data_IF_999886788052
#
_entry.id   IF_999886788052
#
_cell.length_a   1.000
_cell.length_b   1.000
_cell.length_c   1.000
_cell.angle_alpha   90.00
_cell.angle_beta   90.00
_cell.angle_gamma   90.00
#
_symmetry.space_group_name_H-M   'P 1'
#
loop_
_entity.id
_entity.type
_entity.pdbx_description
1 polymer ?
#
# COMPACT_ATOMS: atom_id res chain seq x y z
N UNK A 1 4.97 -10.87 7.36
CA UNK A 1 4.13 -9.35 7.53
C UNK A 1 5.02 -8.73 8.52
N UNK A 2 5.52 -7.75 8.91
CA UNK A 2 6.14 -7.18 10.06
C UNK A 2 5.10 -5.72 10.40
N UNK A 3 5.16 -6.22 11.92
CA UNK A 3 4.87 -4.99 12.45
C UNK A 3 2.78 -5.15 12.48
N UNK A 4 2.32 -6.09 11.84
CA UNK A 4 1.22 -6.39 11.83
C UNK A 4 0.31 -7.88 11.25
N UNK A 5 -0.87 -8.19 11.57
CA UNK A 5 -1.31 -9.56 11.35
C UNK A 5 -1.41 -9.54 10.06
N UNK A 6 -0.85 -10.79 9.63
CA UNK A 6 -1.30 -11.02 7.67
C UNK A 6 -2.14 -11.54 7.36
N UNK A 7 -3.13 -12.22 8.63
CA UNK A 7 -4.82 -12.80 8.24
C UNK A 7 -5.47 -11.16 8.54
N UNK A 8 -5.55 -10.67 9.14
CA UNK A 8 -6.07 -9.25 9.33
C UNK A 8 -6.24 -8.53 7.77
N UNK A 9 -4.80 -8.09 7.47
CA UNK A 9 -4.50 -7.16 6.45
C UNK A 9 -5.47 -8.21 4.93
N UNK A 10 -5.37 -9.60 5.24
CA UNK A 10 -6.11 -10.36 3.90
C UNK A 10 -7.37 -10.08 4.01
N UNK A 11 -7.72 -10.45 5.10
CA UNK A 11 -9.33 -9.80 5.28
C UNK A 11 -10.23 -8.42 5.03
N UNK A 12 -9.46 -7.64 5.65
CA UNK A 12 -9.88 -6.12 5.54
C UNK A 12 -8.61 -5.09 5.14
N UNK A 13 -7.78 -5.54 5.20
CA UNK A 13 -6.53 -4.13 5.60
C UNK A 13 -5.92 -3.88 4.40
N UNK A 14 -6.11 -4.79 3.37
CA UNK A 14 -5.66 -4.40 1.89
C UNK A 14 -6.18 -3.29 1.36
N UNK A 15 -7.78 -3.33 1.57
CA UNK A 15 -8.17 -1.89 0.68
C UNK A 15 -8.63 -0.97 1.73
N UNK A 16 -8.85 -1.19 3.45
CA UNK A 16 -9.04 0.29 4.30
C UNK A 16 -7.55 1.21 4.30
N UNK A 17 -7.21 1.60 3.41
CA UNK A 17 -6.07 2.61 3.88
C UNK A 17 -5.12 2.16 4.75
N UNK A 18 -4.63 0.82 4.19
CA UNK A 18 -3.40 0.87 4.53
C UNK A 18 -2.28 1.45 3.95
N UNK A 19 -1.04 1.54 5.15
CA UNK A 19 0.61 1.66 4.63
C UNK A 19 1.56 0.58 4.64
N UNK A 20 1.68 0.27 3.93
CA UNK A 20 2.57 -0.48 3.68
C UNK A 20 4.20 -0.51 3.33
N UNK A 21 5.10 -0.72 3.83
CA UNK A 21 6.97 -0.51 3.17
C UNK A 21 7.75 -1.59 2.95
N UNK A 22 8.04 -1.18 1.94
CA UNK A 22 8.82 -1.97 1.74
C UNK A 22 9.81 -1.62 0.68
N UNK A 23 11.54 -1.80 0.85
CA UNK A 23 12.84 -1.26 0.17
C UNK A 23 12.92 0.39 -0.35
N UNK A 24 12.74 1.24 0.60
CA UNK A 24 12.68 2.68 0.52
C UNK A 24 11.65 3.50 0.02
N UNK A 25 10.35 2.34 0.00
CA UNK A 25 9.11 3.05 -0.37
C UNK A 25 7.70 2.90 0.82
N UNK A 26 6.67 3.88 0.35
CA UNK A 26 5.75 3.43 0.90
C UNK A 26 4.81 3.12 0.03
N UNK A 27 3.97 2.13 0.32
CA UNK A 27 2.46 1.58 -0.43
C UNK A 27 1.52 1.65 0.41
N UNK A 28 0.40 3.00 -0.65
CA UNK A 28 -0.66 3.22 0.20
C UNK A 28 -1.67 2.40 -0.44
N UNK A 29 -2.32 1.53 -0.13
CA UNK A 29 -3.63 0.87 -0.60
C UNK A 29 -4.73 1.30 0.19
N UNK A 30 -5.77 1.21 -0.94
CA UNK A 30 -6.86 2.13 -0.89
C UNK A 30 -8.27 1.17 -1.74
N UNK A 31 -9.28 1.31 -1.32
CA UNK A 31 -10.69 0.44 -2.23
C UNK A 31 -11.43 1.71 -2.43
N UNK A 32 -12.44 1.98 -2.76
CA UNK A 32 -13.52 3.10 -2.88
C UNK A 32 -14.71 2.50 -3.79
N UNK A 33 -15.73 1.87 -3.50
CA UNK A 33 -17.04 0.95 -3.55
C UNK A 33 -17.83 1.99 -4.32
N UNK A 34 -18.14 1.92 -5.27
CA UNK A 34 -19.35 2.97 -6.04
C UNK A 34 -20.51 2.60 -5.53
N UNK A 35 -21.61 3.54 -5.11
CA UNK A 35 -22.86 3.34 -4.29
C UNK A 35 -23.73 2.28 -5.56
N UNK A 36 -23.72 3.34 -6.51
CA UNK A 36 -24.66 2.81 -7.96
C UNK A 36 -24.48 1.44 -8.30
N UNK A 37 -23.13 1.23 -8.28
CA UNK A 37 -22.62 0.45 -9.48
C UNK A 37 -22.33 -0.80 -8.98
N UNK A 38 -21.76 -0.56 -7.64
CA UNK A 38 -21.06 -1.55 -6.82
C UNK A 38 -19.81 -2.01 -7.02
N UNK A 39 -19.15 -1.28 -8.11
CA UNK A 39 -18.04 -1.46 -8.56
C UNK A 39 -17.02 -1.02 -7.43
N UNK A 40 -15.75 -1.52 -7.24
CA UNK A 40 -15.04 -1.11 -6.28
C UNK A 40 -13.59 -0.73 -6.95
N UNK A 41 -13.16 0.47 -6.94
CA UNK A 41 -11.93 0.53 -7.64
C UNK A 41 -10.65 0.72 -6.48
N UNK A 42 -10.10 0.03 -6.61
CA UNK A 42 -8.75 -0.39 -5.56
C UNK A 42 -7.60 -0.02 -6.60
N UNK A 43 -6.78 0.90 -5.62
CA UNK A 43 -5.30 1.07 -6.37
C UNK A 43 -4.16 1.19 -5.14
N UNK A 44 -2.75 1.66 -5.48
CA UNK A 44 -2.15 1.43 -4.52
C UNK A 44 -0.65 2.43 -5.32
N UNK A 45 -0.86 3.59 -4.07
CA UNK A 45 0.23 4.37 -4.53
C UNK A 45 1.38 4.48 -3.65
N UNK A 46 2.60 4.75 -4.41
CA UNK A 46 3.91 4.90 -3.71
C UNK A 46 4.62 5.80 -4.06
N UNK A 47 5.52 6.05 -2.78
CA UNK A 47 6.19 7.39 -2.83
C UNK A 47 7.43 6.99 -2.35
N UNK A 48 8.88 8.09 -1.76
CA UNK A 48 9.96 7.34 -1.61
C UNK A 48 9.47 7.49 -0.08
N UNK A 49 10.41 6.77 1.11
CA UNK A 49 10.27 6.91 1.96
C UNK A 49 11.38 5.89 3.00
N UNK A 50 11.52 6.15 4.38
CA UNK A 50 12.43 5.49 5.08
C UNK A 50 11.72 5.18 6.55
N UNK A 51 11.49 4.05 6.89
CA UNK A 51 10.84 3.54 7.99
C UNK A 51 11.74 2.54 8.77
N UNK A 52 11.44 3.36 10.75
CA UNK A 52 11.99 2.95 11.51
C UNK A 52 10.99 1.80 12.48
N UNK A 53 11.15 0.63 12.38
CA UNK A 53 10.61 -0.23 13.54
C UNK A 53 9.16 -0.34 12.90
N UNK A 54 8.34 -0.15 11.18
CA UNK A 54 7.05 0.22 11.79
C UNK A 54 6.23 0.98 11.70
N UNK A 55 6.51 2.19 12.79
CA UNK A 55 5.65 2.84 13.35
C UNK A 55 5.52 4.42 12.94
N UNK A 56 6.86 4.85 12.19
CA UNK A 56 7.20 6.25 11.54
C UNK A 56 8.19 6.01 10.34
N UNK A 57 7.36 6.88 9.67
CA UNK A 57 8.33 6.72 8.47
C UNK A 57 8.92 8.31 8.23
N UNK A 58 10.05 8.48 7.13
CA UNK A 58 10.38 9.69 6.70
C UNK A 58 9.94 10.08 5.27
N UNK A 59 9.28 10.73 5.33
CA UNK A 59 8.57 11.07 3.61
C UNK A 59 9.87 12.19 3.16
N UNK A 60 10.24 11.72 1.79
CA UNK A 60 11.36 12.59 1.35
C UNK A 60 10.32 13.56 0.29
N UNK A 61 10.67 15.06 0.47
CA UNK A 61 10.01 15.69 -0.75
C UNK A 61 10.69 16.54 -1.60
N UNK A 62 10.23 16.99 -2.71
CA UNK A 62 11.06 17.45 -3.71
C UNK A 62 10.95 19.13 -3.46
N UNK A 63 11.27 20.42 -4.25
CA UNK A 63 11.56 21.39 -3.86
C UNK A 63 9.95 22.12 -3.79
N UNK A 64 9.13 21.17 -4.37
CA UNK A 64 7.66 21.91 -4.40
C UNK A 64 6.83 21.45 -3.34
N UNK A 65 7.85 20.45 -2.14
CA UNK A 65 6.47 19.98 -1.30
C UNK A 65 6.16 19.16 -1.73
N UNK A 66 6.10 18.36 -2.98
CA UNK A 66 5.67 17.07 -3.43
C UNK A 66 6.63 15.54 -2.63
N UNK A 67 6.03 14.90 -2.55
CA UNK A 67 6.50 13.54 -2.18
C UNK A 67 6.89 13.18 -3.50
N UNK A 68 8.38 12.27 -3.05
CA UNK A 68 9.59 12.32 -3.85
C UNK A 68 9.15 11.48 -4.58
N UNK A 69 8.90 11.14 -6.05
CA UNK A 69 8.43 9.88 -6.92
C UNK A 69 7.42 9.42 -6.12
N UNK A 70 6.58 10.17 -5.93
CA UNK A 70 4.98 9.50 -5.81
C UNK A 70 4.48 9.11 -7.74
N UNK A 71 3.86 8.25 -7.44
CA UNK A 71 2.71 7.38 -8.57
C UNK A 71 2.30 6.66 -7.78
N UNK A 72 1.34 6.36 -9.13
CA UNK A 72 0.37 5.12 -9.20
C UNK A 72 1.00 3.83 -9.55
N UNK A 73 1.07 3.02 -8.65
CA UNK A 73 1.61 1.65 -8.93
C UNK A 73 0.79 0.68 -9.44
N UNK A 74 -0.77 0.51 -9.04
CA UNK A 74 -1.47 -0.66 -9.24
C UNK A 74 -3.03 0.30 -9.10
N UNK A 75 -3.74 -0.23 -10.14
CA UNK A 75 -5.28 -0.21 -10.37
C UNK A 75 -5.51 -0.89 -10.91
N UNK A 76 -6.94 -1.35 -10.21
CA UNK A 76 -7.66 -2.58 -10.43
C UNK A 76 -9.49 -2.08 -10.20
N UNK A 77 -9.91 -2.52 -11.15
CA UNK A 77 -11.62 -2.65 -10.85
C UNK A 77 -12.97 -3.64 -10.96
N UNK A 78 -13.49 -4.09 -9.83
CA UNK A 78 -14.27 -5.02 -9.77
C UNK A 78 -15.62 -5.06 -8.86
N UNK A 79 -16.45 -5.68 -9.33
CA UNK A 79 -17.32 -5.94 -8.54
C UNK A 79 -17.45 -7.28 -7.76
N UNK A 80 -16.58 -7.74 -7.61
CA UNK A 80 -16.46 -9.24 -6.95
C UNK A 80 -14.80 -8.94 -6.06
N UNK A 81 -14.80 -8.73 -5.10
CA UNK A 81 -13.55 -8.49 -4.01
C UNK A 81 -12.27 -8.95 -4.29
N UNK A 82 -13.11 -10.46 -4.16
CA UNK A 82 -12.22 -11.39 -3.67
C UNK A 82 -11.15 -11.58 -5.08
N UNK A 83 -11.92 -10.97 -6.60
CA UNK A 83 -10.87 -11.35 -8.08
C UNK A 83 -10.14 -9.94 -7.56
N UNK A 84 -10.22 -8.98 -7.19
CA UNK A 84 -9.89 -7.97 -6.74
C UNK A 84 -8.83 -8.13 -5.79
N UNK A 85 -8.96 -8.68 -4.49
CA UNK A 85 -7.55 -9.14 -3.76
C UNK A 85 -6.83 -10.32 -4.57
N UNK A 86 -7.17 -11.11 -5.15
CA UNK A 86 -6.20 -11.62 -6.27
C UNK A 86 -5.25 -11.44 -7.49
N UNK A 87 -5.96 -10.89 -7.44
CA UNK A 87 -4.82 -10.14 -8.83
C UNK A 87 -4.06 -9.12 -8.00
N UNK A 88 -4.31 -8.28 -7.11
CA UNK A 88 -3.09 -7.55 -6.59
C UNK A 88 -1.99 -8.19 -5.81
N UNK A 89 -2.58 -9.37 -5.01
CA UNK A 89 -1.68 -10.07 -4.23
C UNK A 89 -0.43 -10.95 -5.28
N UNK A 90 -0.87 -10.92 -6.48
CA UNK A 90 0.01 -11.75 -7.59
C UNK A 90 0.31 -10.28 -8.48
N UNK A 91 0.06 -9.22 -8.28
CA UNK A 91 0.68 -8.34 -9.54
C UNK A 91 1.78 -7.94 -9.07
N UNK A 92 3.09 -7.51 -10.08
CA UNK A 92 4.56 -7.31 -9.24
C UNK A 92 4.28 -5.90 -8.96
N UNK A 93 4.21 -5.43 -8.16
CA UNK A 93 3.87 -4.16 -7.74
C UNK A 93 5.71 -4.04 -6.49
N UNK A 94 5.58 -4.92 -5.65
CA UNK A 94 6.65 -4.32 -4.99
C UNK A 94 8.00 -4.47 -5.40
N UNK A 95 8.19 -3.48 -6.03
CA UNK A 95 10.10 -3.88 -6.80
C UNK A 95 9.52 -4.99 -7.64
N UNK A 96 8.76 -5.30 -8.52
CA UNK A 96 9.08 -6.15 -9.57
C UNK A 96 8.50 -7.26 -9.15
N UNK A 97 8.22 -7.40 -8.06
CA UNK A 97 7.83 -8.38 -7.42
C UNK A 97 6.21 -8.20 -6.58
N UNK A 98 5.57 -9.30 -6.72
CA UNK A 98 4.08 -9.87 -6.06
C UNK A 98 4.58 -9.93 -3.99
N UNK A 99 2.90 -9.37 -4.19
CA UNK A 99 3.08 -9.45 -2.43
C UNK A 99 3.52 -10.65 -1.53
N UNK A 100 3.00 -11.61 -2.54
CA UNK A 100 3.82 -13.05 -2.17
C UNK A 100 4.67 -13.49 -1.99
N UNK A 101 6.01 -12.84 -3.06
CA UNK A 101 7.04 -13.51 -2.47
C UNK A 101 7.78 -11.92 -1.81
N UNK A 102 7.63 -11.14 -1.13
CA UNK A 102 8.24 -10.20 -0.70
C UNK A 102 7.13 -9.99 1.01
N UNK A 103 6.23 -10.52 1.04
CA UNK A 103 5.15 -10.93 2.10
C UNK A 103 6.01 -10.53 3.92
N UNK A 104 6.89 -11.12 3.91
CA UNK A 104 7.68 -11.69 4.86
C UNK A 104 8.41 -10.17 5.22
N UNK A 105 8.69 -9.55 4.64
CA UNK A 105 10.01 -8.36 4.15
C UNK A 105 9.15 -6.97 4.22
N UNK A 106 7.37 -6.85 4.53
CA UNK A 106 6.66 -6.05 4.43
C UNK A 106 6.50 -5.49 5.21
N UNK A 107 6.41 -4.20 6.06
CA UNK A 107 6.25 -3.63 6.94
C UNK A 107 4.81 -3.05 6.87
N UNK A 108 4.04 -3.37 7.94
CA UNK A 108 2.44 -2.49 8.02
C UNK A 108 2.79 -1.64 8.88
N UNK A 109 3.07 -0.37 8.94
CA UNK A 109 3.11 1.04 8.95
C UNK A 109 1.88 1.49 10.30
N UNK A 110 2.11 1.84 11.85
CA UNK A 110 0.97 1.88 12.07
C UNK A 110 0.77 3.58 11.72
N UNK A 111 -0.14 3.89 11.92
CA UNK A 111 -0.62 5.32 11.43
C UNK A 111 -0.32 6.21 12.43
N UNK A 112 0.36 7.01 12.22
CA UNK A 112 1.29 8.18 13.12
C UNK A 112 1.42 9.22 11.83
N UNK A 113 1.79 10.47 12.64
CA UNK A 113 2.68 11.72 11.58
C UNK A 113 4.27 11.34 11.12
N UNK A 114 3.94 11.21 9.92
CA UNK A 114 5.39 10.93 9.28
C UNK A 114 6.22 12.04 9.36
N UNK A 115 7.72 11.77 9.39
CA UNK A 115 8.77 12.99 9.71
C UNK A 115 8.88 13.44 8.59
N UNK A 116 9.09 14.57 7.94
CA UNK A 116 9.13 15.07 6.78
C UNK A 116 10.94 15.46 6.45
N UNK A 117 11.41 15.23 5.83
CA UNK A 117 12.82 15.74 5.18
C UNK A 117 12.75 16.84 4.65
#
# INVERSE_FOLDING_TARGET
>A
MKNGNLEQFLDTGWYMESELYYHGYVYWCEGCTDRKTQETTFFVDCWRAECEDGKLYREYRDRDNRLLDCHRAYEDRDKDMDLLKKRFLQAPIFDGKSFWQVEKDITWVELGEPIRI
#
